data_IF_143172873255
#
_entry.id   IF_143172873255
#
_cell.length_a   1.000
_cell.length_b   1.000
_cell.length_c   1.000
_cell.angle_alpha   90.00
_cell.angle_beta   90.00
_cell.angle_gamma   90.00
#
_symmetry.space_group_name_H-M   'P 1'
#
loop_
_entity.id
_entity.type
_entity.pdbx_description
1 polymer ?
#
# COMPACT_ATOMS: atom_id res chain seq x y z
N UNK A 1 9.89 40.49 -83.43
CA UNK A 1 9.36 39.23 -82.94
C UNK A 1 10.34 38.60 -82.00
N UNK A 2 10.68 39.07 -80.40
CA UNK A 2 11.10 38.13 -79.70
C UNK A 2 9.95 37.35 -78.85
N UNK A 3 10.46 36.24 -78.94
CA UNK A 3 10.24 35.03 -78.33
C UNK A 3 10.95 35.07 -76.83
N UNK A 4 10.34 35.40 -75.95
CA UNK A 4 10.84 35.05 -74.48
C UNK A 4 10.87 33.48 -74.00
N UNK A 5 11.81 33.65 -73.50
CA UNK A 5 12.34 31.85 -72.78
C UNK A 5 11.34 31.65 -71.50
N UNK A 6 11.13 30.96 -71.35
CA UNK A 6 10.16 30.74 -69.98
C UNK A 6 10.85 29.45 -68.89
N UNK A 7 12.32 29.40 -69.51
CA UNK A 7 12.91 28.32 -68.78
C UNK A 7 14.08 28.12 -67.81
N UNK A 8 14.04 29.66 -67.07
CA UNK A 8 14.71 30.10 -65.78
C UNK A 8 14.06 30.32 -64.77
N UNK A 9 12.50 29.80 -64.22
CA UNK A 9 11.83 29.66 -62.63
C UNK A 9 12.21 28.14 -61.96
N UNK A 10 13.19 27.73 -62.20
CA UNK A 10 13.47 26.20 -61.99
C UNK A 10 15.17 26.25 -60.83
N UNK A 11 14.95 26.52 -59.45
CA UNK A 11 16.38 26.97 -59.08
C UNK A 11 16.35 27.17 -57.71
N UNK A 12 15.72 27.38 -56.99
CA UNK A 12 16.12 27.96 -55.28
C UNK A 12 14.63 26.91 -54.63
N UNK A 13 14.81 25.67 -54.28
CA UNK A 13 14.03 24.97 -53.75
C UNK A 13 15.01 24.96 -51.80
N UNK A 14 14.57 25.73 -51.19
CA UNK A 14 14.56 26.13 -49.76
C UNK A 14 13.99 24.47 -49.01
N UNK A 15 15.26 23.60 -48.66
CA UNK A 15 14.86 22.80 -47.87
C UNK A 15 14.33 22.77 -46.26
N UNK A 16 12.91 23.15 -46.56
CA UNK A 16 12.25 23.33 -44.87
C UNK A 16 12.54 22.32 -44.08
N UNK A 17 13.48 21.61 -43.34
CA UNK A 17 13.56 20.74 -42.57
C UNK A 17 12.33 20.78 -41.91
N UNK A 18 11.34 20.10 -41.73
CA UNK A 18 10.12 19.85 -40.96
C UNK A 18 11.26 18.75 -39.48
N UNK A 19 11.50 19.52 -38.53
CA UNK A 19 11.52 19.19 -37.08
C UNK A 19 10.49 18.27 -36.73
N UNK A 20 10.25 17.16 -36.74
CA UNK A 20 9.08 16.39 -36.60
C UNK A 20 9.39 16.79 -34.76
N UNK A 21 7.97 17.35 -34.31
CA UNK A 21 7.93 17.44 -32.84
C UNK A 21 7.47 15.76 -32.63
N UNK A 22 8.05 14.98 -31.83
CA UNK A 22 7.93 14.03 -31.72
C UNK A 22 6.57 13.82 -30.39
N UNK A 23 5.55 13.91 -30.28
CA UNK A 23 4.60 13.78 -29.50
C UNK A 23 4.86 12.83 -28.09
N UNK A 24 5.15 12.79 -27.42
CA UNK A 24 5.60 11.41 -26.08
C UNK A 24 3.99 10.83 -25.96
N UNK A 25 3.67 10.21 -26.76
CA UNK A 25 2.16 9.57 -26.00
C UNK A 25 2.66 9.06 -24.95
N UNK A 26 1.90 9.56 -23.67
CA UNK A 26 1.98 9.01 -22.24
C UNK A 26 1.65 7.42 -22.43
N UNK A 27 2.96 6.68 -21.85
CA UNK A 27 2.54 5.26 -21.77
C UNK A 27 1.23 5.39 -20.70
N UNK A 28 0.07 4.48 -21.32
CA UNK A 28 -1.02 3.99 -20.91
C UNK A 28 -0.31 3.16 -19.59
N UNK A 29 -0.79 3.66 -18.25
CA UNK A 29 -0.40 3.13 -17.09
C UNK A 29 -0.94 1.81 -17.03
N UNK A 30 -0.64 0.64 -16.57
CA UNK A 30 -1.11 -0.23 -17.15
C UNK A 30 -2.08 -0.50 -15.75
N UNK A 31 -3.08 -1.38 -15.92
CA UNK A 31 -4.14 -1.41 -14.99
C UNK A 31 -3.68 -2.15 -13.70
N UNK A 32 -3.49 -1.32 -12.50
CA UNK A 32 -3.32 -2.30 -11.48
C UNK A 32 -4.01 -3.33 -11.51
N UNK A 33 -2.98 -4.45 -10.48
CA UNK A 33 -3.51 -5.85 -10.27
C UNK A 33 -3.56 -6.44 -9.14
N UNK A 34 -4.44 -6.87 -8.09
CA UNK A 34 -4.21 -7.75 -7.03
C UNK A 34 -2.80 -8.27 -7.03
N UNK A 35 -1.95 -8.42 -5.87
CA UNK A 35 -1.07 -9.25 -5.70
C UNK A 35 -1.09 -9.66 -4.36
N UNK A 36 -0.64 -11.02 -3.97
CA UNK A 36 -0.87 -11.48 -2.89
C UNK A 36 0.64 -11.64 -2.75
N UNK A 37 0.91 -11.34 -1.05
CA UNK A 37 2.45 -11.46 -0.49
C UNK A 37 1.94 -12.61 0.27
N UNK A 38 2.64 -13.83 -0.02
CA UNK A 38 3.21 -15.08 0.94
C UNK A 38 3.90 -15.07 1.62
N UNK A 39 4.25 -15.77 2.52
CA UNK A 39 5.06 -15.74 3.75
C UNK A 39 5.81 -16.94 3.21
N UNK A 40 7.03 -16.77 2.98
CA UNK A 40 8.45 -17.31 2.26
C UNK A 40 8.19 -17.19 0.85
N UNK A 41 7.32 -16.23 0.45
CA UNK A 41 7.73 -15.68 -0.94
C UNK A 41 7.12 -16.81 -2.52
N UNK A 42 6.13 -18.19 -1.85
CA UNK A 42 5.55 -18.41 -2.27
C UNK A 42 4.11 -18.58 -1.87
N UNK A 43 3.03 -19.28 -2.81
CA UNK A 43 1.78 -19.45 -2.40
C UNK A 43 1.57 -20.85 -1.84
N UNK A 44 0.91 -21.12 -0.34
CA UNK A 44 1.14 -22.80 0.16
C UNK A 44 0.54 -23.74 -1.01
N UNK A 45 0.68 -25.22 -0.67
CA UNK A 45 0.21 -26.16 -1.18
C UNK A 45 -1.54 -26.49 -1.65
N UNK A 46 -2.22 -25.68 -0.63
CA UNK A 46 -3.31 -25.91 -0.56
C UNK A 46 -3.92 -24.08 -0.35
N UNK A 47 -5.01 -23.91 -0.82
CA UNK A 47 -5.58 -22.95 -0.77
C UNK A 47 -6.14 -22.06 0.75
N UNK A 48 -5.39 -21.42 1.37
CA UNK A 48 -5.78 -20.86 2.49
C UNK A 48 -6.87 -20.34 2.59
N UNK A 49 -7.52 -20.15 3.91
CA UNK A 49 -8.52 -19.60 4.00
C UNK A 49 -9.13 -18.28 3.73
N UNK A 50 -7.59 -17.61 4.48
CA UNK A 50 -7.52 -15.91 3.66
C UNK A 50 -6.11 -15.46 3.37
N UNK A 51 -5.69 -14.36 3.02
CA UNK A 51 -4.17 -13.96 2.78
C UNK A 51 -4.06 -13.02 3.65
N UNK A 52 -2.44 -13.21 4.41
CA UNK A 52 -2.44 -12.40 5.48
C UNK A 52 -2.09 -10.38 4.93
N UNK A 53 -1.60 -10.92 3.74
CA UNK A 53 -1.54 -9.30 2.76
C UNK A 53 -1.72 -9.23 1.35
N UNK A 54 -2.08 -8.59 1.37
CA UNK A 54 -2.32 -8.08 -0.39
C UNK A 54 -2.36 -6.65 -0.68
N UNK A 55 -1.60 -6.33 -2.16
CA UNK A 55 -1.80 -5.14 -2.83
C UNK A 55 -2.20 -5.12 -4.08
N UNK A 56 -3.07 -3.55 -4.24
CA UNK A 56 -3.08 -3.53 -5.59
C UNK A 56 -2.95 -1.52 -6.09
N UNK A 57 -2.49 -1.72 -7.12
CA UNK A 57 -1.74 -0.53 -7.29
C UNK A 57 -0.43 -0.25 -6.07
N UNK A 58 -0.47 0.60 -5.49
CA UNK A 58 0.38 1.12 -4.19
C UNK A 58 -0.52 0.56 -2.68
N UNK A 59 -1.56 0.38 -2.95
CA UNK A 59 -2.25 -0.05 -1.71
C UNK A 59 -1.86 -1.42 -1.14
N UNK A 60 -1.51 -1.16 0.32
CA UNK A 60 -1.41 -2.64 0.93
C UNK A 60 -1.99 -2.94 1.83
N UNK A 61 -3.02 -3.99 1.96
CA UNK A 61 -3.53 -4.27 3.37
C UNK A 61 -3.20 -5.59 3.79
N UNK A 62 -3.13 -5.28 5.29
CA UNK A 62 -2.70 -7.01 5.89
C UNK A 62 -4.34 -6.99 6.49
N UNK A 63 -4.51 -8.40 7.10
CA UNK A 63 -5.39 -9.13 7.97
C UNK A 63 -5.25 -8.35 9.02
N UNK A 64 -6.37 -8.70 9.90
CA UNK A 64 -6.11 -8.53 11.73
C UNK A 64 -5.05 -9.54 12.43
N UNK A 65 -4.60 -8.88 13.21
CA UNK A 65 -3.14 -9.72 13.46
C UNK A 65 -3.71 -9.35 15.17
N UNK A 66 -3.66 -10.42 16.06
CA UNK A 66 -3.88 -10.71 17.32
C UNK A 66 -3.00 -11.23 18.25
N UNK A 67 -2.90 -11.45 19.23
CA UNK A 67 -1.95 -12.03 20.11
C UNK A 67 -2.72 -13.22 20.69
N UNK A 68 -1.63 -14.26 20.68
CA UNK A 68 -2.34 -15.75 21.14
C UNK A 68 -1.71 -16.41 22.05
N UNK A 69 -0.74 -15.70 23.21
CA UNK A 69 -0.53 -16.53 24.25
C UNK A 69 -1.30 -15.41 25.52
N UNK A 70 -0.72 -16.13 26.70
CA UNK A 70 -0.95 -15.20 28.15
C UNK A 70 -0.56 -14.24 28.22
N UNK A 71 -0.89 -13.14 28.57
CA UNK A 71 -0.69 -12.21 28.78
C UNK A 71 -1.68 -10.70 28.83
N UNK A 72 -1.13 -9.38 29.39
CA UNK A 72 -1.93 -8.13 29.57
C UNK A 72 -2.37 -7.52 28.23
N UNK A 73 -3.20 -6.68 28.34
CA UNK A 73 -3.34 -5.58 27.07
C UNK A 73 -2.21 -5.26 26.58
N UNK A 74 -1.28 -4.67 27.28
CA UNK A 74 -0.18 -4.00 27.25
C UNK A 74 0.73 -4.91 26.45
N UNK A 75 0.74 -5.92 26.64
CA UNK A 75 1.53 -7.18 26.07
C UNK A 75 1.34 -7.53 25.03
N UNK A 76 0.22 -7.63 24.80
CA UNK A 76 -0.61 -7.86 23.53
C UNK A 76 -0.76 -6.88 22.63
N UNK A 77 -0.88 -5.60 22.75
CA UNK A 77 -0.75 -4.58 22.00
C UNK A 77 0.87 -4.29 21.40
N UNK A 78 1.72 -4.47 22.50
CA UNK A 78 3.08 -4.50 21.98
C UNK A 78 3.27 -5.49 21.10
N UNK A 79 2.81 -6.58 21.39
CA UNK A 79 3.15 -8.02 20.35
C UNK A 79 2.45 -7.65 18.62
N UNK A 80 1.29 -7.14 18.97
CA UNK A 80 0.75 -7.18 17.99
C UNK A 80 1.13 -5.95 16.57
N UNK A 81 1.80 -4.86 17.37
CA UNK A 81 2.16 -3.52 16.63
C UNK A 81 3.68 -4.07 16.20
N UNK A 82 4.17 -5.39 16.74
CA UNK A 82 5.71 -5.80 16.45
C UNK A 82 5.65 -6.50 15.24
N UNK A 83 4.26 -7.26 15.22
CA UNK A 83 4.13 -8.60 13.97
C UNK A 83 3.78 -7.41 12.67
N UNK A 84 2.70 -5.98 13.10
CA UNK A 84 2.17 -5.30 11.82
C UNK A 84 3.63 -4.76 11.36
N UNK A 85 4.43 -4.23 12.34
CA UNK A 85 5.73 -3.43 11.61
C UNK A 85 6.53 -4.91 10.68
N UNK A 86 6.76 -6.03 11.02
CA UNK A 86 7.54 -6.77 10.56
C UNK A 86 6.80 -7.61 9.19
N UNK A 87 5.48 -7.32 9.37
CA UNK A 87 4.51 -7.62 8.13
C UNK A 87 4.66 -6.62 6.89
N UNK A 88 4.31 -5.33 7.29
CA UNK A 88 4.57 -4.12 7.06
C UNK A 88 6.30 -4.37 6.00
N UNK A 89 7.19 -4.28 6.90
CA UNK A 89 8.68 -4.63 6.51
C UNK A 89 8.83 -5.30 5.31
N UNK A 90 8.32 -6.97 5.32
CA UNK A 90 8.43 -7.85 4.33
C UNK A 90 7.55 -7.96 3.31
N UNK A 91 6.68 -6.52 3.07
CA UNK A 91 5.55 -6.39 1.97
C UNK A 91 6.07 -4.71 0.96
N UNK A 92 7.61 -4.38 1.75
CA UNK A 92 8.12 -3.05 0.98
C UNK A 92 7.44 -1.90 1.66
N UNK A 93 6.77 -1.68 2.90
CA UNK A 93 5.94 -0.72 3.38
C UNK A 93 6.65 -0.23 4.95
N UNK A 94 6.02 0.56 5.97
CA UNK A 94 6.59 0.78 6.93
C UNK A 94 5.88 1.41 7.94
N UNK A 95 5.70 1.16 9.23
CA UNK A 95 4.93 1.95 10.04
C UNK A 95 4.43 3.34 10.22
N UNK A 96 4.99 4.06 9.72
CA UNK A 96 5.15 5.59 8.85
C UNK A 96 4.13 5.47 7.80
N UNK A 97 4.14 4.35 6.83
CA UNK A 97 3.46 4.45 5.69
C UNK A 97 1.47 3.70 6.16
N UNK A 98 1.45 3.54 7.27
CA UNK A 98 -0.08 3.32 7.88
C UNK A 98 -0.97 4.21 7.24
N UNK A 99 -1.72 4.73 6.87
CA UNK A 99 -3.05 5.33 6.42
C UNK A 99 -4.09 5.14 7.22
N UNK A 100 -4.24 4.02 7.91
CA UNK A 100 -5.75 3.18 8.61
C UNK A 100 -5.32 2.42 9.36
N UNK A 101 -5.60 2.41 10.92
CA UNK A 101 -5.82 1.40 11.61
C UNK A 101 -7.18 1.35 11.90
N UNK A 102 -7.84 0.01 11.95
CA UNK A 102 -9.44 -0.79 12.78
C UNK A 102 -8.28 -1.60 14.20
N UNK A 103 -8.66 -1.03 15.25
CA UNK A 103 -8.48 -1.65 16.45
C UNK A 103 -9.70 -2.01 17.35
N UNK A 104 -9.61 -3.36 17.50
CA UNK A 104 -10.83 -4.67 18.35
C UNK A 104 -10.28 -4.85 19.28
N UNK A 105 -11.04 -4.44 20.30
CA UNK A 105 -10.85 -4.85 21.30
C UNK A 105 -11.91 -5.74 22.68
N UNK A 106 -11.35 -6.73 23.14
CA UNK A 106 -12.13 -7.54 24.04
C UNK A 106 -13.16 -6.97 24.58
N UNK A 107 -12.37 -5.75 25.11
CA UNK A 107 -13.37 -5.38 26.53
C UNK A 107 -12.95 -3.49 26.27
N UNK A 108 -13.81 -3.09 26.18
CA UNK A 108 -13.52 -1.37 26.25
C UNK A 108 -12.68 -0.86 27.47
N UNK A 109 -12.39 -1.49 28.71
CA UNK A 109 -11.97 -1.03 29.48
C UNK A 109 -10.74 -0.90 29.52
N UNK A 110 -9.77 -1.66 28.44
CA UNK A 110 -8.66 -2.08 28.06
C UNK A 110 -7.77 -0.71 27.09
N UNK A 111 -9.04 0.42 26.90
CA UNK A 111 -8.83 1.41 25.78
C UNK A 111 -7.89 1.91 25.91
N UNK A 112 -7.41 2.15 27.47
CA UNK A 112 -6.68 3.53 27.97
C UNK A 112 -5.32 3.25 27.85
N UNK A 113 -5.00 1.48 28.38
CA UNK A 113 -4.02 0.93 27.99
C UNK A 113 -3.26 0.01 27.23
N UNK A 114 -4.21 0.09 26.54
CA UNK A 114 -4.16 -0.28 24.39
C UNK A 114 -2.81 1.31 24.25
N UNK A 115 -3.71 2.01 24.51
CA UNK A 115 -3.26 3.24 23.99
C UNK A 115 -2.08 4.14 24.28
N UNK A 116 -1.67 4.02 25.55
CA UNK A 116 -0.29 3.47 26.28
C UNK A 116 0.88 3.07 25.17
N UNK A 117 0.37 2.10 24.70
CA UNK A 117 1.47 1.04 24.16
C UNK A 117 1.54 1.73 22.62
N UNK A 118 0.39 1.65 22.52
CA UNK A 118 0.11 2.77 20.76
C UNK A 118 0.46 3.78 20.70
N UNK A 119 0.59 5.19 21.31
CA UNK A 119 1.51 5.78 21.32
C UNK A 119 2.66 5.92 20.86
N UNK A 120 2.84 7.01 19.44
CA UNK A 120 4.15 6.52 18.80
C UNK A 120 5.05 5.67 18.24
N UNK A 121 3.59 4.40 17.84
CA UNK A 121 4.21 3.68 17.01
C UNK A 121 3.78 3.74 15.55
N UNK A 122 3.65 4.47 15.13
CA UNK A 122 3.49 5.23 13.51
C UNK A 122 4.02 6.82 13.50
N UNK A 123 4.92 6.82 14.33
CA UNK A 123 6.00 8.01 14.10
C UNK A 123 4.92 9.40 14.45
N UNK A 124 5.15 10.44 13.86
CA UNK A 124 4.59 11.87 13.88
C UNK A 124 3.57 11.50 13.45
N UNK A 125 3.35 11.36 12.79
CA UNK A 125 2.04 11.40 11.85
C UNK A 125 0.94 10.53 11.42
N UNK A 126 0.78 9.88 12.93
CA UNK A 126 -0.30 8.73 13.17
C UNK A 126 -1.74 8.80 12.03
N UNK A 127 -1.62 7.04 11.79
CA UNK A 127 -2.77 6.76 10.86
C UNK A 127 -4.38 7.43 11.59
N UNK A 128 -5.18 7.57 10.47
CA UNK A 128 -6.48 7.61 11.12
C UNK A 128 -6.91 6.16 11.52
N UNK A 129 -7.36 5.70 12.79
CA UNK A 129 -8.01 4.86 13.60
C UNK A 129 -9.61 4.82 14.11
N UNK A 130 -9.94 3.80 13.84
CA UNK A 130 -11.18 3.62 14.54
C UNK A 130 -10.85 2.20 15.29
N UNK A 131 -11.55 2.74 16.82
CA UNK A 131 -11.63 1.30 17.81
C UNK A 131 -12.48 1.04 18.06
N UNK A 132 -12.93 -0.12 18.44
CA UNK A 132 -14.24 -0.75 19.16
C UNK A 132 -13.84 -2.00 19.74
N UNK A 133 -14.61 -1.98 20.94
CA UNK A 133 -15.15 -3.71 21.34
C UNK A 133 -15.83 -4.54 20.68
N UNK A 134 -15.52 -5.58 20.68
CA UNK A 134 -15.89 -6.59 19.73
C UNK A 134 -16.63 -7.66 20.79
N UNK A 135 -17.39 -8.40 20.48
CA UNK A 135 -17.91 -9.73 21.34
C UNK A 135 -16.90 -10.68 22.03
N UNK A 136 -15.94 -10.83 20.98
CA UNK A 136 -14.31 -11.78 20.91
C UNK A 136 -13.90 -11.60 19.99
N UNK A 137 -12.55 -11.86 20.33
CA UNK A 137 -11.52 -11.71 19.53
C UNK A 137 -10.81 -13.32 18.99
N UNK A 138 -11.11 -13.84 18.01
CA UNK A 138 -9.77 -15.19 17.87
C UNK A 138 -8.98 -15.47 18.84
N UNK A 139 -8.79 -16.61 19.04
CA UNK A 139 -7.50 -17.32 19.81
C UNK A 139 -7.43 -16.28 20.94
N UNK A 140 -8.46 -16.08 21.93
CA UNK A 140 -8.44 -15.02 23.15
C UNK A 140 -7.63 -13.84 23.02
N UNK A 141 -7.35 -13.60 22.08
CA UNK A 141 -6.39 -12.16 22.30
C UNK A 141 -7.26 -11.12 22.65
N UNK A 142 -6.49 -10.23 23.60
CA UNK A 142 -7.02 -8.79 24.12
C UNK A 142 -7.11 -7.82 23.02
N UNK A 143 -6.51 -7.63 21.79
CA UNK A 143 -6.76 -6.69 21.05
C UNK A 143 -6.18 -7.54 19.69
N UNK A 144 -7.00 -6.48 18.48
CA UNK A 144 -6.67 -7.28 17.21
C UNK A 144 -6.57 -5.92 15.80
N UNK A 145 -5.51 -6.30 15.29
CA UNK A 145 -5.51 -4.86 14.74
C UNK A 145 -5.45 -5.03 13.05
N UNK A 146 -6.24 -4.74 12.23
CA UNK A 146 -5.85 -4.76 10.94
C UNK A 146 -5.42 -3.12 9.93
N UNK A 147 -4.24 -3.00 9.37
CA UNK A 147 -4.02 -1.92 8.87
C UNK A 147 -4.51 -1.51 7.33
N UNK A 148 -4.44 -0.27 6.71
CA UNK A 148 -4.19 -0.14 5.37
C UNK A 148 -2.78 0.66 5.66
N UNK A 149 -2.13 0.29 4.69
CA UNK A 149 -0.42 1.24 4.16
C UNK A 149 -0.59 1.29 3.03
N UNK A 150 0.98 2.41 2.52
CA UNK A 150 1.33 2.40 0.92
C UNK A 150 2.42 1.77 0.78
N UNK A 151 2.86 1.33 -0.43
CA UNK A 151 4.20 0.71 -0.40
C UNK A 151 4.78 1.68 -1.89
#
# INVERSE_FOLDING_TARGET
>A
MNKTDRRSFLGKGAAVAAAGVAVAVPAVAQAPKKVVHWDGGKPPDKTPLFSGAVSYGNLLFLSGIGAHFEGDIKAHTKHVLDEIKTKLESCGSSMDKVLKCNVYLADLKDYKAMNEVFLGSFGSEPPVRTTVSVAGVPGNSLVEIDVIAYI
#
